data_IF_034043854937
#
_entry.id   IF_034043854937
#
_cell.length_a   1.000
_cell.length_b   1.000
_cell.length_c   1.000
_cell.angle_alpha   90.00
_cell.angle_beta   90.00
_cell.angle_gamma   90.00
#
_symmetry.space_group_name_H-M   'P 1'
#
loop_
_entity.id
_entity.type
_entity.pdbx_description
1 polymer ?
#
# COMPACT_ATOMS: atom_id res chain seq x y z
N UNK A 1 31.69 21.46 -33.78
CA UNK A 1 31.61 20.66 -32.61
C UNK A 1 31.59 21.64 -31.79
N UNK A 2 30.42 21.34 -30.80
CA UNK A 2 30.40 22.54 -29.52
C UNK A 2 31.11 22.17 -28.55
N UNK A 3 31.96 23.36 -28.03
CA UNK A 3 32.90 23.03 -27.14
C UNK A 3 32.11 22.18 -25.35
N UNK A 4 32.96 21.94 -25.40
CA UNK A 4 32.53 20.95 -24.19
C UNK A 4 31.78 21.07 -23.03
N UNK A 5 32.13 22.34 -22.51
CA UNK A 5 31.16 23.49 -21.95
C UNK A 5 29.41 23.42 -22.00
N UNK A 6 29.94 23.79 -23.44
CA UNK A 6 27.98 24.35 -23.98
C UNK A 6 27.16 23.17 -24.15
N UNK A 7 27.82 21.97 -24.00
CA UNK A 7 27.10 20.66 -24.53
C UNK A 7 26.71 20.06 -23.25
N UNK A 8 27.22 20.18 -22.06
CA UNK A 8 27.71 19.29 -20.59
C UNK A 8 26.01 20.56 -20.23
N UNK A 9 25.87 21.92 -19.93
CA UNK A 9 24.89 22.60 -19.73
C UNK A 9 23.54 21.90 -20.74
N UNK A 10 23.59 21.94 -21.83
CA UNK A 10 22.50 21.36 -22.67
C UNK A 10 22.04 20.34 -21.96
N UNK A 11 22.69 19.10 -22.03
CA UNK A 11 22.34 17.76 -21.34
C UNK A 11 22.35 17.78 -19.87
N UNK A 12 22.86 18.65 -18.94
CA UNK A 12 22.17 19.38 -17.76
C UNK A 12 20.85 19.64 -17.07
N UNK A 13 20.32 20.80 -18.60
CA UNK A 13 18.98 21.27 -18.79
C UNK A 13 17.76 19.92 -19.11
N UNK A 14 17.96 19.43 -19.92
CA UNK A 14 17.31 17.95 -20.73
C UNK A 14 17.27 17.38 -19.21
N UNK A 15 18.31 16.82 -18.74
CA UNK A 15 18.26 15.65 -17.16
C UNK A 15 18.03 16.57 -16.44
N UNK A 16 17.49 17.69 -15.85
CA UNK A 16 16.58 18.57 -14.54
C UNK A 16 14.96 18.38 -15.41
N UNK A 17 14.80 18.73 -16.32
CA UNK A 17 13.35 18.62 -17.11
C UNK A 17 13.16 17.37 -17.01
N UNK A 18 13.72 16.00 -17.07
CA UNK A 18 13.03 14.93 -17.49
C UNK A 18 13.08 14.12 -15.68
N UNK A 19 14.08 14.69 -15.16
CA UNK A 19 13.90 14.04 -13.58
C UNK A 19 13.00 14.70 -12.94
N UNK A 20 12.50 15.79 -13.01
CA UNK A 20 11.16 16.62 -12.53
C UNK A 20 9.92 15.74 -13.08
N UNK A 21 10.05 15.19 -14.31
CA UNK A 21 8.70 14.52 -14.88
C UNK A 21 8.48 13.01 -13.94
N UNK A 22 9.84 12.36 -13.46
CA UNK A 22 9.72 11.32 -13.73
C UNK A 22 9.40 11.71 -11.91
N UNK A 23 9.64 12.66 -10.86
CA UNK A 23 9.10 13.21 -10.01
C UNK A 23 7.63 13.05 -9.53
N UNK A 24 7.32 13.55 -10.68
CA UNK A 24 5.45 13.78 -10.79
C UNK A 24 4.88 12.33 -10.76
N UNK A 25 5.30 11.33 -12.10
CA UNK A 25 5.37 10.17 -12.35
C UNK A 25 5.11 9.42 -11.08
N UNK A 26 6.26 9.64 -10.60
CA UNK A 26 6.28 8.99 -8.80
C UNK A 26 5.26 9.22 -7.72
N UNK A 27 4.76 10.19 -7.72
CA UNK A 27 3.83 11.08 -7.30
C UNK A 27 2.46 10.65 -7.16
N UNK A 28 2.21 10.24 -8.52
CA UNK A 28 1.11 9.56 -9.11
C UNK A 28 1.35 7.98 -9.09
N UNK A 29 1.95 7.49 -8.83
CA UNK A 29 1.97 6.06 -8.92
C UNK A 29 1.99 5.43 -7.70
N UNK A 30 2.77 6.53 -6.62
CA UNK A 30 2.94 6.79 -5.44
C UNK A 30 1.19 6.35 -4.33
N UNK A 31 0.19 7.66 -4.90
CA UNK A 31 -0.80 8.22 -4.43
C UNK A 31 -2.18 6.63 -5.26
N UNK A 32 -1.80 6.23 -6.32
CA UNK A 32 -2.12 5.00 -6.61
C UNK A 32 -2.14 3.86 -5.76
N UNK A 33 -0.84 3.37 -5.52
CA UNK A 33 -0.73 2.38 -4.26
C UNK A 33 -1.21 2.23 -3.13
N UNK A 34 -1.05 3.86 -2.74
CA UNK A 34 -1.93 4.10 -1.28
C UNK A 34 -2.72 4.10 -1.53
N UNK A 35 -4.06 4.25 -2.46
CA UNK A 35 -5.31 3.80 -2.81
C UNK A 35 -5.87 2.41 -2.91
N UNK A 36 -4.60 1.22 -2.76
CA UNK A 36 -4.88 0.00 -3.26
C UNK A 36 -4.50 -0.69 -1.96
N UNK A 37 -3.40 -0.19 -1.16
CA UNK A 37 -3.07 -0.59 -0.08
C UNK A 37 -4.34 -0.33 1.34
N UNK A 38 -5.00 1.08 1.16
CA UNK A 38 -6.19 1.07 2.29
C UNK A 38 -7.25 0.19 1.59
N UNK A 39 -7.79 0.16 0.67
CA UNK A 39 -8.57 -0.93 -0.04
C UNK A 39 -8.12 -2.34 0.37
N UNK A 40 -6.96 -2.60 0.21
CA UNK A 40 -6.91 -4.02 0.51
C UNK A 40 -7.21 -4.07 2.15
N UNK A 41 -6.64 -3.55 2.99
CA UNK A 41 -6.82 -3.35 4.17
C UNK A 41 -7.97 -3.44 4.48
N UNK A 42 -9.13 -2.74 4.04
CA UNK A 42 -10.62 -2.42 4.63
C UNK A 42 -11.15 -3.58 3.78
N UNK A 43 -11.05 -4.25 2.81
CA UNK A 43 -11.02 -5.46 1.80
C UNK A 43 -11.75 -6.33 3.06
N UNK A 44 -13.06 -7.25 3.11
CA UNK A 44 -13.59 -7.91 4.01
C UNK A 44 -13.51 -9.13 3.34
N UNK A 45 -13.21 -9.35 1.94
CA UNK A 45 -13.04 -10.83 1.66
C UNK A 45 -11.94 -11.04 0.89
N UNK A 46 -10.64 -11.37 1.59
CA UNK A 46 -9.63 -11.97 1.61
C UNK A 46 -9.79 -13.64 1.48
N UNK A 47 -10.77 -14.12 1.81
CA UNK A 47 -10.70 -15.79 1.12
C UNK A 47 -12.32 -16.08 1.69
N UNK A 48 -12.96 -16.29 0.42
CA UNK A 48 -13.82 -16.75 0.36
C UNK A 48 -14.59 -18.18 0.28
N UNK A 49 -15.90 -18.50 0.38
CA UNK A 49 -16.34 -19.44 0.30
C UNK A 49 -16.39 -20.17 -1.33
N UNK A 50 -16.47 -21.26 -1.36
CA UNK A 50 -16.63 -21.96 -2.72
C UNK A 50 -18.22 -22.65 -2.48
N UNK A 51 -18.31 -22.96 -3.91
CA UNK A 51 -20.22 -24.24 -4.48
C UNK A 51 -19.64 -25.44 -3.32
N UNK A 52 -17.96 -26.11 -3.37
CA UNK A 52 -18.07 -27.25 -2.12
C UNK A 52 -17.88 -26.85 -0.49
N UNK A 53 -18.14 -25.87 -0.52
CA UNK A 53 -17.82 -25.56 1.21
C UNK A 53 -19.26 -25.22 1.73
N UNK A 54 -19.35 -26.06 2.95
CA UNK A 54 -20.34 -26.88 3.55
C UNK A 54 -20.88 -25.32 4.25
N UNK A 55 -20.73 -24.70 4.68
CA UNK A 55 -21.74 -23.27 5.11
C UNK A 55 -20.78 -22.33 4.40
N UNK A 56 -21.40 -21.18 3.79
CA UNK A 56 -21.66 -20.02 3.56
C UNK A 56 -20.73 -19.14 4.44
N UNK A 57 -19.58 -18.62 3.97
CA UNK A 57 -18.66 -17.61 4.95
C UNK A 57 -17.79 -16.45 4.02
N UNK A 58 -16.69 -15.90 5.13
CA UNK A 58 -15.75 -15.48 4.18
C UNK A 58 -14.69 -15.08 5.40
N UNK A 59 -13.86 -14.97 4.91
CA UNK A 59 -12.37 -14.36 5.94
C UNK A 59 -11.84 -13.30 5.38
N UNK A 60 -11.69 -11.80 6.01
CA UNK A 60 -11.30 -10.76 6.05
C UNK A 60 -10.00 -10.50 6.83
N UNK A 61 -8.89 -9.27 7.12
CA UNK A 61 -7.71 -9.61 7.59
C UNK A 61 -8.00 -9.88 8.61
N UNK A 62 -9.04 -8.93 9.47
CA UNK A 62 -8.93 -8.74 11.00
C UNK A 62 -10.57 -9.07 11.41
N UNK A 63 -11.44 -9.71 10.76
CA UNK A 63 -12.88 -10.32 10.96
C UNK A 63 -12.97 -11.51 9.68
N UNK A 64 -14.26 -11.69 10.27
CA UNK A 64 -14.71 -13.45 9.24
C UNK A 64 -15.86 -13.55 9.54
N UNK A 65 -16.69 -13.93 9.04
CA UNK A 65 -18.32 -14.13 8.99
C UNK A 65 -18.51 -15.51 8.58
N UNK A 66 -19.42 -16.09 8.97
CA UNK A 66 -19.65 -17.80 9.43
C UNK A 66 -21.56 -17.57 9.17
N UNK A 67 -21.67 -18.34 8.32
CA UNK A 67 -23.31 -18.78 8.10
C UNK A 67 -23.76 -19.67 8.70
N UNK A 68 -24.91 -19.81 9.51
CA UNK A 68 -25.33 -21.10 10.19
C UNK A 68 -26.81 -21.59 9.39
N UNK A 69 -26.51 -22.83 8.75
CA UNK A 69 -27.56 -23.41 8.47
C UNK A 69 -27.95 -23.28 7.17
N UNK A 70 -29.14 -24.36 6.59
CA UNK A 70 -29.15 -23.87 4.91
C UNK A 70 -30.76 -23.36 3.96
N UNK A 71 -30.50 -22.03 5.51
CA UNK A 71 -31.39 -21.27 5.01
C UNK A 71 -31.20 -19.95 5.16
N UNK A 72 -30.55 -18.98 3.93
CA UNK A 72 -30.41 -17.98 3.92
C UNK A 72 -29.78 -17.09 4.51
N UNK A 73 -28.74 -16.33 4.60
CA UNK A 73 -28.37 -15.17 4.61
C UNK A 73 -28.02 -14.50 5.87
N UNK A 74 -28.19 -15.05 6.66
CA UNK A 74 -27.28 -14.36 8.29
C UNK A 74 -25.94 -14.78 8.70
N UNK A 75 -25.47 -14.02 7.98
CA UNK A 75 -23.51 -14.28 8.38
C UNK A 75 -23.85 -13.73 9.31
N UNK A 76 -23.22 -14.28 10.66
CA UNK A 76 -22.59 -13.97 11.91
C UNK A 76 -20.87 -13.71 11.88
N UNK A 77 -20.72 -12.39 11.82
CA UNK A 77 -19.28 -11.73 12.12
C UNK A 77 -18.84 -11.89 13.03
N UNK A 78 -17.39 -11.90 13.36
CA UNK A 78 -16.82 -12.06 14.56
C UNK A 78 -15.15 -11.50 14.15
N UNK A 79 -14.78 -11.10 15.41
CA UNK A 79 -13.48 -10.35 15.47
C UNK A 79 -13.36 -8.84 15.22
N UNK A 80 -12.33 -8.16 15.72
CA UNK A 80 -12.27 -6.82 15.52
C UNK A 80 -10.60 -6.13 15.18
N UNK A 81 -10.88 -5.14 15.14
CA UNK A 81 -8.78 -4.35 14.61
C UNK A 81 -8.37 -4.32 16.03
N UNK A 82 -9.34 -4.36 17.11
CA UNK A 82 -8.91 -3.79 18.67
C UNK A 82 -8.47 -5.06 19.04
N UNK A 83 -8.92 -6.30 18.94
CA UNK A 83 -9.37 -6.97 19.83
C UNK A 83 -8.72 -8.62 18.90
N UNK A 84 -6.93 -8.41 18.64
CA UNK A 84 -6.03 -9.65 17.90
C UNK A 84 -6.08 -10.63 18.72
N UNK A 85 -6.79 -10.79 19.77
CA UNK A 85 -7.25 -12.32 20.92
C UNK A 85 -8.33 -12.88 19.70
N UNK A 86 -9.09 -12.13 18.91
CA UNK A 86 -9.81 -13.11 18.49
C UNK A 86 -9.85 -13.39 17.15
N UNK A 87 -8.80 -13.15 16.47
CA UNK A 87 -8.66 -13.92 15.36
C UNK A 87 -7.92 -15.23 15.68
N UNK A 88 -8.95 -16.80 15.13
CA UNK A 88 -7.90 -18.00 15.15
C UNK A 88 -6.87 -18.15 14.60
N UNK A 89 -6.18 -17.57 13.67
CA UNK A 89 -4.96 -17.84 12.74
C UNK A 89 -3.63 -17.00 12.77
N UNK A 90 -2.41 -17.51 13.46
CA UNK A 90 -1.37 -16.80 13.74
C UNK A 90 -0.98 -16.15 12.67
N UNK A 91 -1.29 -17.00 11.03
CA UNK A 91 -1.04 -16.28 9.40
C UNK A 91 -1.75 -14.96 9.42
N UNK A 92 -2.82 -14.89 9.70
CA UNK A 92 -3.85 -13.18 9.68
C UNK A 92 -3.42 -12.68 10.66
N UNK A 93 -3.23 -12.84 11.47
CA UNK A 93 -2.58 -11.87 12.59
C UNK A 93 -1.33 -10.88 11.99
N UNK A 94 -0.24 -12.10 11.75
CA UNK A 94 0.79 -11.85 11.07
C UNK A 94 0.69 -10.86 9.48
N UNK A 95 -0.40 -11.21 8.79
CA UNK A 95 -0.64 -10.37 7.29
C UNK A 95 -1.88 -9.20 7.92
N UNK A 96 -2.22 -8.95 9.00
CA UNK A 96 -2.88 -8.06 9.47
C UNK A 96 -1.86 -7.01 9.84
N UNK A 97 -0.84 -7.49 10.71
CA UNK A 97 0.35 -6.20 11.15
C UNK A 97 1.30 -5.57 9.81
N UNK A 98 1.30 -6.82 8.76
CA UNK A 98 2.42 -6.28 8.09
C UNK A 98 1.39 -5.10 6.99
N UNK A 99 0.17 -5.67 6.56
CA UNK A 99 -0.84 -4.93 5.99
C UNK A 99 -1.03 -3.31 6.40
N UNK A 100 -1.27 -3.31 7.66
CA UNK A 100 -1.23 -2.21 8.31
C UNK A 100 -0.14 -1.21 8.49
N UNK A 101 1.14 -1.92 8.45
CA UNK A 101 2.28 -1.59 8.49
C UNK A 101 2.85 -1.17 7.07
N UNK A 102 2.62 -1.89 5.84
CA UNK A 102 2.84 -1.25 4.45
C UNK A 102 1.74 -0.02 4.27
N UNK A 103 0.45 -0.26 4.58
CA UNK A 103 -0.24 1.07 4.83
C UNK A 103 0.58 2.33 5.12
N UNK A 104 0.49 1.74 6.59
CA UNK A 104 1.10 3.13 7.39
C UNK A 104 2.59 3.84 7.03
N UNK A 105 3.30 3.22 6.13
CA UNK A 105 4.51 3.59 4.98
C UNK A 105 4.20 4.15 4.36
N UNK A 106 3.15 3.59 3.48
CA UNK A 106 3.44 4.24 2.41
C UNK A 106 2.22 5.96 2.30
N UNK A 107 1.57 5.89 3.38
CA UNK A 107 0.76 7.17 3.76
C UNK A 107 2.11 8.18 4.09
N UNK A 108 2.97 7.87 4.91
CA UNK A 108 4.17 8.30 5.47
C UNK A 108 4.74 8.85 4.28
N UNK A 109 5.16 7.82 3.25
CA UNK A 109 5.89 8.27 2.03
C UNK A 109 5.15 9.16 1.29
N UNK A 110 3.79 9.28 0.88
CA UNK A 110 2.84 10.27 0.50
C UNK A 110 3.09 11.93 1.56
N UNK A 111 3.45 11.78 2.67
CA UNK A 111 3.41 12.73 3.57
C UNK A 111 5.16 13.13 3.37
N UNK A 112 6.06 12.73 2.81
CA UNK A 112 7.38 13.32 3.14
C UNK A 112 7.34 13.80 1.20
N UNK A 113 6.17 13.06 0.39
CA UNK A 113 6.18 14.09 -1.04
C UNK A 113 6.10 14.93 -0.92
N UNK A 114 5.36 15.86 0.17
CA UNK A 114 5.02 17.62 0.37
C UNK A 114 6.43 17.84 1.00
N UNK A 115 7.43 17.15 1.64
CA UNK A 115 8.66 17.63 2.21
C UNK A 115 9.67 17.93 1.11
N UNK A 116 9.11 17.54 -0.53
CA UNK A 116 9.91 18.11 -1.86
C UNK A 116 9.99 19.64 -1.95
N UNK A 117 8.99 20.12 -1.59
CA UNK A 117 8.86 21.78 -1.27
C UNK A 117 10.24 22.62 -0.47
N UNK A 118 10.30 21.69 0.80
CA UNK A 118 11.17 22.55 1.64
C UNK A 118 12.73 21.71 1.86
N UNK A 119 12.79 20.18 1.41
CA UNK A 119 14.06 19.58 1.29
C UNK A 119 14.94 19.61 0.11
N UNK A 120 15.80 19.30 -0.09
CA UNK A 120 17.27 18.62 -1.18
C UNK A 120 16.30 17.43 -1.88
N UNK A 121 15.76 17.81 -3.36
CA UNK A 121 15.21 16.49 -3.80
C UNK A 121 15.89 15.31 -3.76
N UNK A 122 16.97 15.14 -3.64
CA UNK A 122 18.01 13.98 -3.66
C UNK A 122 17.27 13.50 -2.56
N UNK A 123 17.66 13.59 -1.47
CA UNK A 123 17.09 13.42 0.11
C UNK A 123 15.78 12.76 0.33
N UNK A 124 14.80 13.81 -0.68
CA UNK A 124 13.27 13.27 -0.46
C UNK A 124 13.18 12.16 -1.28
N UNK A 125 14.26 12.13 -2.52
CA UNK A 125 14.10 10.67 -2.99
C UNK A 125 14.46 9.03 -2.77
N UNK A 126 15.65 9.31 -2.11
CA UNK A 126 16.31 8.60 -1.22
C UNK A 126 15.46 7.79 -0.12
N UNK A 127 15.02 8.77 0.60
CA UNK A 127 14.14 8.52 1.83
C UNK A 127 12.46 7.72 1.30
N UNK A 128 11.99 8.43 0.79
CA UNK A 128 10.47 7.57 0.10
C UNK A 128 11.13 6.33 -1.18
N UNK A 129 12.05 6.11 -1.77
CA UNK A 129 12.68 5.05 -2.03
C UNK A 129 13.16 3.64 -0.96
N UNK A 130 13.62 4.34 -0.09
CA UNK A 130 13.39 3.50 1.31
C UNK A 130 12.44 2.61 1.80
N UNK A 131 11.53 3.84 1.80
CA UNK A 131 10.17 3.26 2.21
C UNK A 131 9.25 2.74 1.57
N UNK A 132 9.28 2.65 0.23
CA UNK A 132 8.55 1.82 -0.76
C UNK A 132 9.22 1.18 -0.92
N UNK A 133 10.68 0.64 -0.75
CA UNK A 133 11.13 -1.05 -0.81
C UNK A 133 10.46 -2.00 0.18
N UNK A 134 10.25 -1.11 1.60
CA UNK A 134 10.29 -2.11 2.99
C UNK A 134 8.70 -1.88 2.58
N UNK A 135 7.95 -1.28 2.24
CA UNK A 135 6.54 -1.38 1.34
C UNK A 135 6.09 -2.69 0.59
N UNK A 136 6.91 -2.94 -0.19
CA UNK A 136 6.31 -3.99 -1.37
C UNK A 136 7.24 -5.04 -1.56
N UNK A 137 7.45 -5.60 0.26
CA UNK A 137 8.14 -6.95 0.59
C UNK A 137 7.03 -7.36 2.33
#
# INVERSE_FOLDING_TARGET
MLPSQEASKIYHDNYMRNSRAIGVLWAIFTICFAIINVVVFIQPYWIGDSMNTPHAGYFGLFHYCVGEGNSNRELRCYGTFSDFSSIPSGAFKAASFFVLMSMVLILSCIACMVLFFFCNTATVYKTCAWMQLLCGE
#
